data_IF_801494853556
#
_entry.id   IF_801494853556
#
_cell.length_a   1.000
_cell.length_b   1.000
_cell.length_c   1.000
_cell.angle_alpha   90.00
_cell.angle_beta   90.00
_cell.angle_gamma   90.00
#
_symmetry.space_group_name_H-M   'P 1'
#
loop_
_entity.id
_entity.type
_entity.pdbx_description
1 polymer ?
#
# COMPACT_ATOMS: atom_id res chain seq x y z
N UNK A 1 -25.34 54.89 52.69
CA UNK A 1 -24.32 55.53 51.84
C UNK A 1 -24.12 54.06 51.46
N UNK A 2 -24.43 53.48 50.03
CA UNK A 2 -24.00 52.08 49.35
C UNK A 2 -22.95 52.74 48.15
N UNK A 3 -21.83 51.92 48.86
CA UNK A 3 -20.90 51.64 47.43
C UNK A 3 -21.16 50.79 46.65
N UNK A 4 -21.32 50.85 45.64
CA UNK A 4 -21.13 49.80 44.34
C UNK A 4 -20.05 49.71 43.73
N UNK A 5 -19.95 48.25 43.95
CA UNK A 5 -18.32 47.30 43.39
C UNK A 5 -18.79 47.09 41.76
N UNK A 6 -18.13 48.12 41.00
CA UNK A 6 -18.03 47.44 39.49
C UNK A 6 -17.81 45.98 38.99
N UNK A 7 -17.92 45.13 39.37
CA UNK A 7 -17.41 43.61 38.47
C UNK A 7 -16.52 44.23 37.50
N UNK A 8 -15.44 44.01 36.93
CA UNK A 8 -14.70 44.09 35.58
C UNK A 8 -14.72 42.59 35.06
N UNK A 9 -15.54 42.31 34.00
CA UNK A 9 -15.22 41.18 33.58
C UNK A 9 -14.15 40.99 32.66
N UNK A 10 -12.70 40.07 33.10
CA UNK A 10 -12.19 40.09 32.28
C UNK A 10 -12.34 39.40 31.01
N UNK A 11 -12.25 39.82 29.57
CA UNK A 11 -11.99 39.02 28.40
C UNK A 11 -10.72 38.16 28.11
N UNK A 12 -10.76 37.07 28.20
CA UNK A 12 -9.67 36.15 28.20
C UNK A 12 -10.23 35.25 27.86
N UNK A 13 -10.43 34.76 26.38
CA UNK A 13 -10.71 33.42 25.65
C UNK A 13 -10.87 34.06 23.95
N UNK A 14 -10.06 34.24 23.04
CA UNK A 14 -10.49 34.23 21.94
C UNK A 14 -8.95 34.44 20.88
N UNK A 15 -7.65 33.29 21.25
CA UNK A 15 -6.40 33.77 20.77
C UNK A 15 -6.11 31.87 20.74
N UNK A 16 -6.53 30.52 20.88
CA UNK A 16 -6.13 29.46 20.57
C UNK A 16 -6.90 28.51 19.72
N UNK A 17 -7.85 29.32 18.84
CA UNK A 17 -8.29 28.42 18.03
C UNK A 17 -7.78 28.47 16.03
N UNK A 18 -6.31 29.65 16.45
CA UNK A 18 -6.18 29.70 14.76
C UNK A 18 -4.63 29.37 14.67
N UNK A 19 -4.12 28.33 15.48
CA UNK A 19 -3.00 27.59 15.14
C UNK A 19 -3.09 26.16 14.30
N UNK A 20 -4.47 25.70 13.87
CA UNK A 20 -4.66 24.75 13.36
C UNK A 20 -4.63 24.59 11.99
N UNK A 21 -4.92 25.26 11.37
CA UNK A 21 -4.79 25.31 9.88
C UNK A 21 -3.30 25.95 9.00
N UNK A 22 -2.24 25.79 9.85
CA UNK A 22 -0.93 26.45 9.11
C UNK A 22 0.07 24.81 8.62
N UNK A 23 -0.48 23.90 9.44
CA UNK A 23 0.65 22.46 8.62
C UNK A 23 0.41 22.03 7.51
N UNK A 24 -0.65 22.57 6.32
CA UNK A 24 -1.03 22.12 5.43
C UNK A 24 0.00 23.25 4.04
N UNK A 25 0.40 24.14 4.17
CA UNK A 25 0.95 24.88 3.24
C UNK A 25 2.52 24.60 2.84
N UNK A 26 3.14 23.76 3.83
CA UNK A 26 4.29 23.23 3.21
C UNK A 26 4.44 21.62 2.05
N UNK A 27 3.55 21.89 1.14
CA UNK A 27 3.32 21.13 -0.28
C UNK A 27 4.78 19.85 0.20
N UNK A 28 4.88 19.42 0.67
CA UNK A 28 5.56 18.22 0.28
C UNK A 28 5.14 17.27 -0.97
N UNK A 29 5.77 16.51 -1.67
CA UNK A 29 5.60 15.89 -2.52
C UNK A 29 4.12 15.20 -2.50
N UNK A 30 2.80 15.31 -3.17
CA UNK A 30 1.69 15.10 -2.66
C UNK A 30 1.72 13.23 -3.32
N UNK A 31 1.71 12.43 -2.36
CA UNK A 31 1.64 11.39 -2.58
C UNK A 31 -0.05 11.18 -3.29
N UNK A 32 0.84 10.22 -4.30
CA UNK A 32 -0.84 9.89 -5.39
C UNK A 32 -1.28 9.15 -4.81
N UNK A 33 -2.76 8.50 -4.32
CA UNK A 33 -2.68 7.41 -3.33
C UNK A 33 -3.93 6.69 -4.70
N UNK A 34 -4.31 5.60 -4.13
CA UNK A 34 -4.90 4.52 -5.35
C UNK A 34 -5.61 3.55 -4.47
N UNK A 35 -6.85 3.28 -5.07
CA UNK A 35 -7.68 2.48 -3.99
C UNK A 35 -7.17 0.93 -4.63
N UNK A 36 -7.01 0.06 -3.24
CA UNK A 36 -5.89 -1.02 -3.38
C UNK A 36 -6.07 -2.11 -4.11
N UNK A 37 -7.08 -2.30 -4.89
CA UNK A 37 -8.25 -2.97 -5.74
C UNK A 37 -7.06 -2.49 -7.64
N UNK A 38 -7.17 -1.26 -7.38
CA UNK A 38 -6.18 -0.49 -8.85
C UNK A 38 -4.95 -0.95 -8.84
N UNK A 39 -4.31 -0.71 -7.66
CA UNK A 39 -2.85 -1.10 -7.81
C UNK A 39 -2.53 -2.93 -7.85
N UNK A 40 -3.68 -3.68 -7.12
CA UNK A 40 -3.43 -5.23 -7.56
C UNK A 40 -3.58 -5.21 -9.20
N UNK A 41 -4.80 -4.80 -9.35
CA UNK A 41 -4.94 -4.60 -10.63
C UNK A 41 -3.49 -4.72 -11.53
N UNK A 42 -3.32 -2.93 -11.29
CA UNK A 42 -1.51 -3.06 -12.26
C UNK A 42 -0.69 -3.97 -11.98
N UNK A 43 -0.38 -3.91 -10.80
CA UNK A 43 0.58 -5.21 -10.58
C UNK A 43 0.17 -6.46 -11.04
N UNK A 44 -1.12 -7.29 -11.01
CA UNK A 44 -1.06 -8.10 -12.11
C UNK A 44 -0.90 -8.13 -13.22
N UNK A 45 -1.26 -7.03 -13.87
CA UNK A 45 -1.07 -6.69 -15.71
C UNK A 45 0.36 -6.61 -15.76
N UNK A 46 1.32 -6.27 -15.00
CA UNK A 46 2.52 -6.14 -14.93
C UNK A 46 3.39 -7.48 -15.06
N UNK A 47 2.41 -8.44 -14.24
CA UNK A 47 3.46 -9.72 -14.16
C UNK A 47 3.13 -10.76 -15.05
N UNK A 48 1.51 -10.47 -15.29
CA UNK A 48 0.92 -11.50 -16.07
C UNK A 48 0.32 -11.43 -17.73
N UNK A 49 -0.06 -9.62 -17.59
CA UNK A 49 -1.17 -8.99 -18.30
C UNK A 49 -2.27 -9.98 -18.48
N UNK A 50 -3.37 -9.66 -19.14
CA UNK A 50 -4.71 -9.87 -19.06
C UNK A 50 -4.84 -11.71 -19.21
N UNK A 51 -3.90 -12.18 -18.72
CA UNK A 51 -4.12 -13.51 -18.66
C UNK A 51 -5.26 -14.49 -18.03
N UNK A 52 -5.68 -15.27 -18.70
CA UNK A 52 -6.78 -16.04 -17.41
C UNK A 52 -5.30 -16.83 -16.24
N UNK A 53 -6.00 -16.90 -14.97
CA UNK A 53 -5.27 -17.64 -14.16
C UNK A 53 -4.49 -19.07 -14.79
N UNK A 54 -5.58 -19.76 -14.95
CA UNK A 54 -4.81 -20.99 -15.81
C UNK A 54 -3.60 -20.89 -16.78
N UNK A 55 -3.75 -20.04 -17.55
CA UNK A 55 -2.73 -19.51 -18.70
C UNK A 55 -1.38 -18.91 -18.52
N UNK A 56 -1.27 -18.39 -17.34
CA UNK A 56 -0.13 -18.06 -16.99
C UNK A 56 0.84 -18.63 -16.58
N UNK A 57 2.22 -18.38 -17.28
CA UNK A 57 3.24 -19.95 -17.15
C UNK A 57 4.15 -19.20 -16.01
N UNK A 58 4.26 -20.20 -15.41
CA UNK A 58 5.46 -19.88 -13.95
C UNK A 58 6.57 -18.86 -14.85
N UNK A 59 6.80 -18.02 -14.27
CA UNK A 59 8.02 -17.27 -14.19
C UNK A 59 9.47 -17.51 -13.23
N UNK A 60 10.25 -16.79 -13.76
CA UNK A 60 11.67 -17.34 -12.87
C UNK A 60 12.12 -18.47 -12.52
N UNK A 61 12.34 -18.89 -14.15
CA UNK A 61 12.45 -20.96 -13.98
C UNK A 61 11.77 -21.65 -13.34
N UNK A 62 10.57 -21.26 -13.75
CA UNK A 62 10.10 -22.23 -12.34
C UNK A 62 9.19 -21.61 -10.48
N UNK A 63 10.44 -20.30 -10.36
CA UNK A 63 10.45 -20.10 -8.69
C UNK A 63 9.03 -18.96 -8.21
N UNK A 64 8.42 -18.28 -9.19
CA UNK A 64 7.37 -17.89 -9.51
C UNK A 64 6.26 -18.23 -10.00
N UNK A 65 4.55 -18.25 -9.30
CA UNK A 65 3.71 -18.59 -9.77
C UNK A 65 2.75 -18.02 -9.23
N UNK A 66 1.94 -18.07 -10.90
CA UNK A 66 0.37 -17.46 -10.79
C UNK A 66 0.45 -15.85 -11.30
N UNK A 67 -0.95 -15.71 -11.28
CA UNK A 67 -1.06 -14.43 -12.33
C UNK A 67 -0.25 -13.21 -11.23
N UNK A 68 -0.03 -13.26 -10.12
CA UNK A 68 1.14 -12.23 -9.35
C UNK A 68 2.19 -12.67 -9.06
N UNK A 69 2.82 -13.71 -9.66
CA UNK A 69 4.06 -14.32 -9.77
C UNK A 69 4.94 -14.02 -8.42
N UNK A 70 4.73 -15.02 -7.74
CA UNK A 70 4.24 -15.19 -6.37
C UNK A 70 5.71 -16.60 -6.13
N UNK A 71 6.79 -15.68 -5.53
CA UNK A 71 7.95 -16.68 -4.86
C UNK A 71 7.26 -17.53 -3.36
N UNK A 72 7.97 -18.57 -3.52
CA UNK A 72 7.82 -19.42 -2.22
C UNK A 72 8.13 -18.35 -0.78
N UNK A 73 9.15 -17.85 -0.79
CA UNK A 73 9.76 -16.87 0.08
C UNK A 73 8.67 -16.20 0.21
N UNK A 74 8.10 -15.29 -0.14
CA UNK A 74 7.01 -14.46 -0.01
C UNK A 74 5.64 -15.01 0.54
N UNK A 75 5.47 -16.36 -0.11
CA UNK A 75 4.21 -16.94 0.13
C UNK A 75 4.39 -17.17 1.70
N UNK A 76 5.32 -17.97 2.18
CA UNK A 76 5.60 -18.47 3.45
C UNK A 76 5.65 -17.62 4.65
N UNK A 77 6.51 -16.09 4.25
CA UNK A 77 6.83 -15.06 4.84
C UNK A 77 4.91 -14.39 5.19
N UNK A 78 4.63 -14.27 4.17
CA UNK A 78 2.61 -13.90 4.41
C UNK A 78 1.95 -15.08 5.59
N UNK A 79 1.82 -16.50 5.37
CA UNK A 79 1.16 -17.37 5.90
C UNK A 79 2.20 -16.90 7.31
N UNK A 80 3.24 -17.36 7.64
CA UNK A 80 3.84 -16.96 9.10
C UNK A 80 3.24 -15.93 9.68
N UNK A 81 2.87 -15.24 8.94
CA UNK A 81 2.23 -13.94 9.83
C UNK A 81 0.58 -13.95 9.85
N UNK A 82 -0.09 -14.39 9.10
CA UNK A 82 -1.54 -14.03 8.85
C UNK A 82 -1.76 -15.93 8.78
N UNK A 83 -1.93 -16.36 10.28
CA UNK A 83 -2.66 -17.69 10.79
C UNK A 83 -3.88 -18.30 10.04
N UNK A 84 -5.09 -17.37 9.59
CA UNK A 84 -5.74 -17.26 8.68
C UNK A 84 -6.13 -17.58 7.68
N UNK A 85 -4.64 -17.33 6.95
CA UNK A 85 -4.30 -17.64 5.75
C UNK A 85 -4.11 -19.09 4.77
N UNK A 86 -5.13 -19.77 5.13
CA UNK A 86 -5.81 -21.16 4.72
C UNK A 86 -4.84 -21.39 3.44
N UNK A 87 -4.96 -23.19 3.11
CA UNK A 87 -4.16 -22.86 1.87
C UNK A 87 -2.61 -23.55 1.44
N UNK A 88 -2.23 -23.66 0.21
CA UNK A 88 -0.13 -24.22 0.19
C UNK A 88 0.03 -22.81 -0.76
N UNK A 89 1.34 -23.20 -1.07
CA UNK A 89 1.89 -22.15 -2.16
C UNK A 89 0.83 -22.46 -3.25
N UNK A 90 1.02 -23.70 -4.07
CA UNK A 90 -0.17 -23.58 -5.28
C UNK A 90 -0.58 -22.82 -5.60
N UNK A 91 -1.62 -22.91 -4.48
CA UNK A 91 -2.78 -21.74 -4.55
C UNK A 91 -2.39 -20.76 -5.46
N UNK A 92 -1.84 -19.84 -4.75
CA UNK A 92 -1.23 -18.45 -5.59
C UNK A 92 -1.26 -18.66 -7.00
N UNK A 93 -1.53 -19.68 -8.06
CA UNK A 93 -2.01 -20.03 -9.24
C UNK A 93 -3.76 -19.22 -9.29
N UNK A 94 -4.35 -18.93 -7.93
CA UNK A 94 -5.51 -18.63 -8.41
C UNK A 94 -5.50 -17.05 -7.63
N UNK A 95 -5.42 -16.03 -8.95
CA UNK A 95 -5.51 -14.91 -8.29
C UNK A 95 -6.46 -14.16 -7.22
N UNK A 96 -7.44 -14.91 -6.78
CA UNK A 96 -8.15 -14.34 -5.46
C UNK A 96 -7.36 -14.53 -4.18
N UNK A 97 -6.47 -16.00 -4.21
CA UNK A 97 -6.07 -16.51 -3.27
C UNK A 97 -4.03 -15.43 -3.14
N UNK A 98 -3.96 -15.58 -3.83
CA UNK A 98 -2.05 -14.80 -4.32
C UNK A 98 -2.95 -13.33 -3.71
N UNK A 99 -4.14 -12.88 -3.85
CA UNK A 99 -4.11 -11.35 -3.36
C UNK A 99 -4.35 -10.92 -2.19
N UNK A 100 -4.85 -12.25 -1.06
CA UNK A 100 -4.78 -12.11 0.12
C UNK A 100 -3.64 -12.60 1.00
N UNK A 101 -2.55 -13.05 -0.15
CA UNK A 101 -1.48 -13.30 0.31
C UNK A 101 -0.41 -12.21 0.27
N UNK A 102 -0.51 -11.39 -0.97
CA UNK A 102 -0.40 -10.00 -0.71
C UNK A 102 -0.57 -9.17 -0.39
N UNK A 103 -2.01 -9.22 0.42
CA UNK A 103 -2.29 -8.80 1.32
C UNK A 103 -1.84 -8.55 2.83
N UNK A 104 -1.95 -9.87 3.43
CA UNK A 104 -1.27 -10.34 4.55
C UNK A 104 0.38 -9.90 4.34
N UNK A 105 1.24 -10.24 3.38
CA UNK A 105 2.18 -9.79 3.31
C UNK A 105 2.62 -7.86 3.64
N UNK A 106 2.07 -7.32 3.09
CA UNK A 106 1.66 -5.90 2.59
C UNK A 106 1.14 -5.55 4.09
N UNK A 107 0.76 -6.13 5.25
CA UNK A 107 0.08 -5.91 6.43
C UNK A 107 0.77 -6.09 7.19
N UNK A 108 2.27 -7.07 7.22
CA UNK A 108 3.72 -7.08 7.92
C UNK A 108 4.59 -5.98 7.50
N UNK A 109 4.71 -5.82 6.52
CA UNK A 109 5.86 -5.20 6.25
C UNK A 109 5.24 -3.68 5.59
N UNK A 110 4.45 -3.64 5.45
CA UNK A 110 4.10 -1.90 5.50
C UNK A 110 2.51 -1.31 5.56
N UNK A 111 2.37 -1.68 7.33
CA UNK A 111 0.77 -1.90 6.99
C UNK A 111 -0.04 -0.50 6.85
N UNK A 112 0.80 0.76 7.43
CA UNK A 112 0.39 2.29 6.57
C UNK A 112 0.40 2.54 4.88
N UNK A 113 1.55 2.17 4.11
CA UNK A 113 1.66 2.17 2.87
C UNK A 113 0.11 1.37 2.22
N UNK A 114 0.07 0.04 2.90
CA UNK A 114 -1.20 -0.86 2.56
C UNK A 114 -2.56 -0.12 2.81
N UNK A 115 -3.10 0.64 4.06
CA UNK A 115 -3.74 1.49 4.38
C UNK A 115 -3.94 2.72 3.61
N UNK A 116 -3.21 3.47 3.52
CA UNK A 116 -2.94 4.74 2.27
C UNK A 116 -3.43 4.52 0.82
N UNK A 117 -3.01 3.26 0.50
CA UNK A 117 -2.84 3.31 -1.14
C UNK A 117 -1.27 3.64 -2.04
N UNK A 118 -0.73 3.55 -1.02
CA UNK A 118 0.49 4.07 -1.15
C UNK A 118 1.10 3.13 -2.90
N UNK A 119 0.93 3.37 -3.53
CA UNK A 119 0.55 2.34 -4.89
C UNK A 119 2.15 2.43 -5.09
N UNK A 120 3.21 2.95 -5.27
CA UNK A 120 4.72 3.38 -5.74
C UNK A 120 5.66 1.87 -4.14
N UNK A 121 5.56 1.99 -3.05
CA UNK A 121 5.79 1.55 -1.80
C UNK A 121 5.35 0.28 -2.00
N UNK A 122 4.42 -0.52 -2.14
CA UNK A 122 3.38 -1.47 -2.75
C UNK A 122 3.76 -2.16 -3.82
N UNK A 123 3.97 -1.64 -4.78
CA UNK A 123 4.50 -2.08 -5.93
C UNK A 123 6.10 -2.39 -5.72
N UNK A 124 7.02 -1.39 -5.25
CA UNK A 124 8.04 -2.06 -4.74
C UNK A 124 8.55 -2.84 -4.06
N UNK A 125 7.73 -3.22 -2.86
CA UNK A 125 7.92 -4.18 -1.98
C UNK A 125 7.68 -5.38 -2.45
N UNK A 126 6.40 -5.47 -3.34
CA UNK A 126 5.91 -6.42 -4.12
C UNK A 126 7.10 -7.33 -4.58
N UNK A 127 7.33 -6.33 -5.46
CA UNK A 127 8.74 -7.09 -6.29
C UNK A 127 10.25 -7.07 -5.78
N UNK A 128 10.67 -6.71 -4.76
CA UNK A 128 12.00 -6.38 -4.46
C UNK A 128 11.59 -6.40 -2.77
N UNK A 129 11.08 -7.12 -2.50
CA UNK A 129 10.99 -7.62 -0.68
C UNK A 129 10.60 -6.48 0.17
N UNK A 130 10.49 -7.01 1.52
CA UNK A 130 10.55 -5.64 2.63
C UNK A 130 11.21 -4.62 2.20
N UNK A 131 12.03 -4.36 2.00
CA UNK A 131 13.16 -3.55 2.03
C UNK A 131 13.12 -2.87 0.33
N UNK A 132 12.38 -3.56 -0.41
CA UNK A 132 12.14 -2.94 -2.00
C UNK A 132 11.95 -1.32 -2.11
N UNK A 133 10.57 -0.60 -1.78
CA UNK A 133 11.19 0.46 -1.81
C UNK A 133 12.03 1.61 -1.79
N UNK A 134 13.45 1.05 -0.82
CA UNK A 134 14.66 1.37 -1.15
C UNK A 134 15.73 1.35 -2.40
N UNK A 135 15.44 -0.03 -2.74
CA UNK A 135 16.12 -0.71 -3.77
C UNK A 135 16.17 0.02 -5.18
N UNK A 136 17.48 0.68 -6.19
CA UNK A 136 17.02 0.98 -7.03
C UNK A 136 16.95 0.13 -8.27
N UNK A 137 16.66 -0.87 -8.12
CA UNK A 137 16.34 -2.05 -9.37
C UNK A 137 14.93 -2.27 -9.02
N UNK A 138 13.88 -1.47 -8.13
CA UNK A 138 12.97 -1.90 -8.50
C UNK A 138 12.09 -0.50 -8.89
N UNK A 139 13.00 0.23 -9.48
CA UNK A 139 12.47 1.67 -9.77
C UNK A 139 12.07 1.49 -11.46
N UNK A 140 12.05 0.32 -11.94
CA UNK A 140 11.83 -0.35 -13.39
C UNK A 140 10.47 -0.13 -13.52
N UNK A 141 10.09 -1.10 -12.33
CA UNK A 141 9.30 -2.06 -11.71
C UNK A 141 7.66 -1.29 -11.50
N UNK A 142 8.56 0.06 -10.78
CA UNK A 142 7.18 0.85 -10.14
C UNK A 142 7.13 1.76 -11.65
N UNK A 143 7.92 1.95 -12.29
CA UNK A 143 7.72 2.63 -13.43
C UNK A 143 6.49 2.09 -14.73
N UNK A 144 6.73 1.10 -14.74
CA UNK A 144 5.81 -0.39 -15.27
C UNK A 144 4.11 0.01 -14.66
N UNK A 145 3.96 -0.06 -13.65
CA UNK A 145 2.99 -0.35 -12.99
C UNK A 145 2.83 0.80 -12.81
N UNK A 146 3.27 1.93 -12.55
CA UNK A 146 2.62 3.60 -12.62
C UNK A 146 1.76 3.85 -13.83
N UNK A 147 2.86 3.15 -14.90
CA UNK A 147 2.05 3.90 -16.44
C UNK A 147 0.86 3.20 -16.71
N UNK A 148 0.38 1.93 -15.80
CA UNK A 148 -0.44 1.13 -15.99
C UNK A 148 -1.36 1.71 -15.40
N UNK A 149 -1.93 2.19 -14.22
CA UNK A 149 -2.49 2.78 -13.09
C UNK A 149 -2.94 4.16 -13.98
N UNK A 150 -1.50 4.70 -14.62
CA UNK A 150 -2.19 5.95 -15.75
C UNK A 150 -3.16 5.57 -16.76
N UNK A 151 -3.09 4.58 -17.26
CA UNK A 151 -3.37 4.57 -18.26
C UNK A 151 -4.93 3.88 -18.85
N UNK A 152 -5.75 4.35 -17.79
CA UNK A 152 -7.14 4.21 -17.66
C UNK A 152 -7.93 5.57 -17.84
#
# INVERSE_FOLDING_TARGET
>A
MLRRRRTVAAVAGCLLTLLWCAADILGGPTRTTWPTREILNAIRWVESGDRPDARVPDGDNGLAIGPYQIHRVYWRDAADFDQALEGDYQDCRRGSYAERVIQAYMRRHAPDAWAEGDAERIARIHNGGPEGHLKRATDEYWERVRKRLRAR
#
